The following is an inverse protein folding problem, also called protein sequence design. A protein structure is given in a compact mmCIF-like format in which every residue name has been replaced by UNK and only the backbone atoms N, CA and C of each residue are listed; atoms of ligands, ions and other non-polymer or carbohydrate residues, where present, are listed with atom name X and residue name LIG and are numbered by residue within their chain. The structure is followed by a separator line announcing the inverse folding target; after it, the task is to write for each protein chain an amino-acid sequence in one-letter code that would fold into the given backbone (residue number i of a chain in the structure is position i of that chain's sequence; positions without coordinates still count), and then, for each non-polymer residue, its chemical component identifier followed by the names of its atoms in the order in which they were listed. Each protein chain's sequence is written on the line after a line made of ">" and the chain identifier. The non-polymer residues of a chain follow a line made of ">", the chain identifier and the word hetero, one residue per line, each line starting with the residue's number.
data_IF_959948332513
#
_entry.id   IF_959948332513
#
_cell.length_a   1.000
_cell.length_b   1.000
_cell.length_c   1.000
_cell.angle_alpha   90.00
_cell.angle_beta   90.00
_cell.angle_gamma   90.00
#
_symmetry.space_group_name_H-M   'P 1'
#
loop_
_entity.id
_entity.type
_entity.pdbx_description
1 polymer ?
#
# COMPACT_ATOMS: atom_id res chain seq x y z
N UNK A 1 -16.75 15.93 30.38
CA UNK A 1 -16.75 14.94 29.37
C UNK A 1 -14.31 14.76 29.82
N UNK A 2 -14.42 13.52 29.38
CA UNK A 2 -13.01 12.95 29.76
C UNK A 2 -11.99 12.85 28.45
N UNK A 3 -10.95 13.70 28.71
CA UNK A 3 -9.81 13.79 27.77
C UNK A 3 -9.01 12.38 27.25
N UNK A 4 -9.54 11.53 25.88
CA UNK A 4 -8.83 10.30 25.54
C UNK A 4 -7.20 10.52 24.80
N UNK A 5 -6.14 9.70 25.74
CA UNK A 5 -5.30 10.32 24.35
C UNK A 5 -4.59 9.43 23.83
N UNK A 6 -4.18 9.71 22.56
CA UNK A 6 -4.03 8.90 21.87
C UNK A 6 -2.86 7.81 20.98
N UNK A 7 -1.80 8.43 22.36
CA UNK A 7 -0.37 8.11 21.62
C UNK A 7 0.30 6.40 21.61
N UNK A 8 -0.28 5.75 21.79
CA UNK A 8 0.07 4.29 21.59
C UNK A 8 -0.81 3.46 20.48
N UNK A 9 -2.21 4.19 20.59
CA UNK A 9 -2.96 3.87 19.27
C UNK A 9 -2.08 4.25 17.55
N UNK A 10 -2.13 5.74 17.78
CA UNK A 10 -1.25 6.37 16.84
C UNK A 10 0.17 5.51 16.54
N UNK A 11 0.93 5.40 17.39
CA UNK A 11 1.96 4.68 17.06
C UNK A 11 1.76 3.28 16.38
N UNK A 12 0.79 2.61 17.17
CA UNK A 12 0.25 0.66 15.77
C UNK A 12 -0.47 1.36 14.69
N UNK A 13 -0.97 2.49 14.36
CA UNK A 13 -0.89 2.87 13.15
C UNK A 13 0.10 2.86 12.04
N UNK A 14 0.88 3.62 12.79
CA UNK A 14 2.35 4.15 11.28
C UNK A 14 2.87 2.70 11.77
N UNK A 15 3.04 1.88 12.57
CA UNK A 15 3.60 0.63 12.15
C UNK A 15 3.06 -0.27 11.27
N UNK A 16 1.70 0.23 11.35
CA UNK A 16 1.03 -1.05 10.18
C UNK A 16 1.23 -0.93 8.53
N UNK A 17 1.52 0.71 8.70
CA UNK A 17 1.79 1.41 7.27
C UNK A 17 3.24 1.14 6.71
N UNK A 18 4.12 0.94 8.38
CA UNK A 18 5.37 1.14 7.60
C UNK A 18 5.80 -0.25 7.11
N UNK A 19 4.82 -1.07 7.86
CA UNK A 19 4.89 -2.92 8.00
C UNK A 19 4.41 -3.85 6.54
N UNK A 20 3.73 -2.39 5.60
CA UNK A 20 3.15 -2.88 4.20
C UNK A 20 3.75 -1.89 3.25
N UNK A 21 4.52 -1.16 3.40
CA UNK A 21 5.67 -0.58 2.75
C UNK A 21 7.22 -1.01 2.40
N UNK A 22 7.24 -1.80 3.09
CA UNK A 22 8.64 -2.82 3.16
C UNK A 22 8.95 -3.14 1.88
N UNK A 23 10.62 -2.70 1.63
CA UNK A 23 10.77 -2.74 0.40
C UNK A 23 11.01 -2.08 -0.44
N UNK A 24 9.98 -0.88 -0.18
CA UNK A 24 9.57 0.63 -1.16
C UNK A 24 11.08 1.12 -0.92
N UNK A 25 11.84 1.79 -1.88
CA UNK A 25 13.19 2.51 -2.16
C UNK A 25 12.76 4.01 -1.25
N UNK A 26 14.09 4.15 -0.81
CA UNK A 26 14.47 5.36 -0.02
C UNK A 26 13.59 5.82 1.40
N UNK A 27 12.91 6.82 1.06
CA UNK A 27 12.14 7.11 2.00
C UNK A 27 10.72 6.69 2.03
N UNK A 28 10.03 5.84 1.11
CA UNK A 28 9.11 5.30 0.74
C UNK A 28 8.60 4.20 1.91
N UNK A 29 10.09 3.57 2.82
CA UNK A 29 10.00 2.15 3.54
C UNK A 29 10.39 2.89 5.01
N UNK A 30 10.62 4.77 5.50
CA UNK A 30 11.19 4.59 6.57
C UNK A 30 10.31 6.01 6.97
N UNK A 31 9.54 6.90 6.06
CA UNK A 31 8.79 8.04 6.61
C UNK A 31 7.26 7.33 6.47
N UNK A 32 6.47 7.81 7.68
CA UNK A 32 5.25 7.56 7.78
C UNK A 32 4.53 8.12 6.63
N UNK A 33 4.81 9.17 6.25
CA UNK A 33 3.71 10.20 5.24
C UNK A 33 4.20 9.73 3.90
N UNK A 34 5.57 9.93 3.33
CA UNK A 34 5.27 8.85 1.89
C UNK A 34 5.40 7.76 1.65
N UNK A 35 5.39 6.90 3.04
CA UNK A 35 5.24 5.64 3.05
C UNK A 35 3.69 5.24 2.49
N UNK A 36 2.57 6.18 3.54
CA UNK A 36 1.40 6.25 3.20
C UNK A 36 0.92 5.67 1.68
N UNK A 37 1.56 7.51 1.24
CA UNK A 37 0.85 7.91 0.06
C UNK A 37 1.73 6.71 -1.16
N UNK A 38 2.31 5.85 -0.86
CA UNK A 38 3.30 5.13 -1.47
C UNK A 38 2.49 3.65 -1.41
N UNK A 39 1.57 3.78 -0.40
CA UNK A 39 0.70 2.26 0.48
C UNK A 39 -0.46 2.46 -0.78
N UNK A 40 -1.10 3.61 -0.56
CA UNK A 40 -2.58 4.10 -1.26
C UNK A 40 -2.47 4.16 -2.83
N UNK A 41 -1.17 4.76 -3.58
CA UNK A 41 -1.53 4.31 -4.74
C UNK A 41 -1.05 2.86 -4.83
N UNK A 42 -0.05 1.93 -4.63
CA UNK A 42 0.10 0.76 -4.43
C UNK A 42 -1.29 -0.50 -4.60
N UNK A 43 -1.68 0.23 -3.96
CA UNK A 43 -3.50 -0.78 -3.54
C UNK A 43 -3.85 -0.61 -4.18
N UNK A 44 -4.83 1.02 -4.81
CA UNK A 44 -5.34 1.28 -6.35
C UNK A 44 -4.78 0.29 -7.25
N UNK A 45 -3.67 0.43 -7.36
CA UNK A 45 -3.02 -0.10 -8.72
C UNK A 45 -2.63 -1.50 -8.62
N UNK A 46 -2.95 -2.62 -7.42
CA UNK A 46 -3.38 -3.91 -7.40
C UNK A 46 -4.47 -4.19 -7.89
N UNK A 47 -5.51 -3.76 -7.49
CA UNK A 47 -6.90 -3.81 -7.59
C UNK A 47 -7.11 -3.28 -9.38
N UNK A 48 -6.42 -2.76 -10.25
CA UNK A 48 -5.93 -2.16 -11.41
C UNK A 48 -5.33 -3.71 -11.99
N UNK A 49 -4.38 -4.12 -11.64
CA UNK A 49 -3.51 -5.20 -11.95
C UNK A 49 -4.51 -6.46 -12.06
N UNK A 50 -5.00 -6.65 -11.11
CA UNK A 50 -5.89 -7.90 -10.97
C UNK A 50 -6.53 -8.02 -11.89
N UNK A 51 -7.64 -6.83 -12.89
CA UNK A 51 -8.22 -7.11 -13.72
C UNK A 51 -7.27 -6.79 -15.42
N UNK A 52 -6.19 -6.08 -15.24
CA UNK A 52 -5.46 -6.30 -16.27
C UNK A 52 -5.25 -8.01 -16.26
N UNK A 53 -4.13 -8.60 -15.77
CA UNK A 53 -3.66 -9.70 -15.43
C UNK A 53 -4.94 -10.52 -16.28
N UNK A 54 -5.84 -10.40 -16.05
CA UNK A 54 -7.17 -11.24 -16.91
C UNK A 54 -7.07 -11.10 -18.22
N UNK A 55 -6.97 -9.84 -18.65
CA UNK A 55 -6.79 -9.71 -19.72
C UNK A 55 -5.52 -10.09 -20.71
N UNK A 56 -4.48 -9.54 -19.83
CA UNK A 56 -3.11 -9.89 -20.27
C UNK A 56 -2.87 -11.42 -20.89
N UNK A 57 -3.63 -12.32 -20.09
CA UNK A 57 -3.30 -13.66 -20.32
C UNK A 57 -4.37 -14.31 -21.99
N UNK A 58 -5.10 -13.35 -21.49
CA UNK A 58 -6.46 -13.63 -22.52
C UNK A 58 -5.96 -13.20 -23.89
N UNK A 59 -4.91 -12.56 -24.17
CA UNK A 59 -4.25 -11.78 -25.28
C UNK A 59 -3.10 -12.59 -25.32
N UNK A 60 -2.46 -13.40 -24.60
CA UNK A 60 -1.43 -14.44 -24.72
C UNK A 60 -2.16 -15.37 -25.35
N UNK A 61 -2.87 -15.83 -24.59
CA UNK A 61 -3.42 -17.16 -25.60
C UNK A 61 -3.97 -16.97 -26.85
N UNK A 62 -4.60 -15.43 -27.08
CA UNK A 62 -4.60 -15.21 -28.06
C UNK A 62 -4.11 -15.15 -29.60
N UNK A 63 -2.86 -14.70 -29.15
CA UNK A 63 -1.48 -15.11 -29.68
C UNK A 63 -0.90 -16.18 -29.75
N UNK A 64 -0.86 -16.97 -29.19
CA UNK A 64 -0.85 -18.57 -29.15
C UNK A 64 -1.72 -19.53 -29.44
#
# INVERSE_FOLDING_TARGET
>A
MARVKRAVTTKKSHKKILKLSKGYYLGRSKLYKTANESVIRALRDAYIGRKLKKRDFRKLWIAR
#
